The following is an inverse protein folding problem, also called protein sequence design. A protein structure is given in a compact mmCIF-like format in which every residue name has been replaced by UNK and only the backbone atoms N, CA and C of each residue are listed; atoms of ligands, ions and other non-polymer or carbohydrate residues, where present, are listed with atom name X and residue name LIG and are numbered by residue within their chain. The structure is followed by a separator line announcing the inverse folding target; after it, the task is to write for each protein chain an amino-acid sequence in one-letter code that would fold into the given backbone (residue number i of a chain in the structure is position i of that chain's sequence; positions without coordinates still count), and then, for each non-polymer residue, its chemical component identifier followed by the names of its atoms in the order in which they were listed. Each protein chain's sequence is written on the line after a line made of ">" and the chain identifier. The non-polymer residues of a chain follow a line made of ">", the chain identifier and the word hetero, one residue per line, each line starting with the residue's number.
data_IF_996001729246
#
_entry.id   IF_996001729246
#
_cell.length_a   1.000
_cell.length_b   1.000
_cell.length_c   1.000
_cell.angle_alpha   90.00
_cell.angle_beta   90.00
_cell.angle_gamma   90.00
#
_symmetry.space_group_name_H-M   'P 1'
#
loop_
_entity.id
_entity.type
_entity.pdbx_description
1 polymer ?
#
# COMPACT_ATOMS: atom_id res chain seq x y z
N UNK A 1 7.86 23.23 1.09
CA UNK A 1 8.89 23.63 0.07
C UNK A 1 6.84 24.18 -0.68
N UNK A 2 7.31 25.69 -0.93
CA UNK A 2 6.45 26.70 -1.06
C UNK A 2 7.03 26.34 -2.89
N UNK A 3 6.05 26.09 -3.81
CA UNK A 3 6.45 25.98 -5.12
C UNK A 3 6.76 27.73 -6.01
N UNK A 4 7.17 27.96 -6.90
CA UNK A 4 7.36 29.48 -7.30
C UNK A 4 5.77 30.01 -7.35
N UNK A 5 4.57 29.52 -7.41
CA UNK A 5 4.02 29.83 -7.60
C UNK A 5 2.77 30.01 -6.06
N UNK A 6 3.33 30.15 -5.04
CA UNK A 6 2.77 29.95 -3.99
C UNK A 6 2.03 29.09 -3.00
N UNK A 7 1.66 27.98 -3.19
CA UNK A 7 0.94 26.57 -3.30
C UNK A 7 2.43 26.13 -2.03
N UNK A 8 1.79 25.37 -1.19
CA UNK A 8 2.20 24.52 0.17
C UNK A 8 2.51 23.36 -0.54
N UNK A 9 3.20 22.65 -1.10
CA UNK A 9 3.45 21.15 -1.25
C UNK A 9 4.23 20.33 0.22
N UNK A 10 3.08 19.45 0.42
CA UNK A 10 3.47 18.37 1.32
C UNK A 10 3.43 16.77 0.53
N UNK A 11 4.70 16.44 0.94
CA UNK A 11 4.78 15.13 0.50
C UNK A 11 4.73 14.23 1.69
N UNK A 12 3.92 13.07 1.78
CA UNK A 12 4.10 11.83 2.60
C UNK A 12 4.12 10.54 1.68
N UNK A 13 5.33 9.99 2.90
CA UNK A 13 5.37 8.48 2.26
C UNK A 13 4.94 7.83 3.39
N UNK A 14 3.93 6.79 3.25
CA UNK A 14 3.44 5.43 4.02
C UNK A 14 3.85 4.12 3.59
N UNK A 15 4.76 3.56 4.24
CA UNK A 15 4.66 2.29 3.93
C UNK A 15 4.02 1.45 5.62
N UNK A 16 2.94 0.30 4.98
CA UNK A 16 2.16 -0.16 5.85
C UNK A 16 2.66 -2.08 5.35
N UNK A 17 2.10 -2.52 6.05
CA UNK A 17 1.92 -3.77 5.63
C UNK A 17 0.87 -4.59 6.43
N UNK A 18 -0.16 -5.44 5.79
CA UNK A 18 -1.61 -6.02 6.09
C UNK A 18 -1.46 -6.78 6.06
N UNK A 19 -2.00 -8.14 6.36
CA UNK A 19 -2.41 -9.79 6.43
C UNK A 19 -3.64 -9.41 5.82
N UNK A 20 -3.84 -10.27 4.38
CA UNK A 20 -4.98 -10.39 3.67
C UNK A 20 -6.10 -11.15 4.92
N UNK A 21 -5.72 -12.11 5.45
CA UNK A 21 -6.54 -12.64 6.25
C UNK A 21 -7.75 -12.02 7.60
N UNK A 22 -7.05 -11.21 7.35
CA UNK A 22 -7.54 -9.95 8.28
C UNK A 22 -9.00 -9.24 8.09
N UNK A 23 -8.59 -9.25 6.07
CA UNK A 23 -10.05 -8.98 5.22
C UNK A 23 -11.09 -9.76 4.91
N UNK A 24 -11.04 -11.25 5.33
CA UNK A 24 -11.83 -12.31 5.03
C UNK A 24 -11.82 -12.85 3.80
N UNK A 25 -10.12 -12.55 3.21
CA UNK A 25 -9.65 -12.94 2.01
C UNK A 25 -8.76 -14.21 1.97
N UNK A 26 -9.37 -15.34 1.96
CA UNK A 26 -9.28 -16.65 2.26
C UNK A 26 -8.95 -17.62 1.08
N UNK A 27 -8.85 -16.48 0.10
CA UNK A 27 -8.42 -17.66 -0.69
C UNK A 27 -7.24 -18.37 -1.30
N UNK A 28 -6.55 -19.12 -0.67
CA UNK A 28 -5.47 -19.77 -0.88
C UNK A 28 -5.82 -20.43 -2.43
N UNK A 29 -4.93 -19.96 -2.94
CA UNK A 29 -4.60 -20.45 -4.66
C UNK A 29 -3.34 -21.86 -3.91
N UNK A 30 -4.06 -22.71 -3.72
CA UNK A 30 -2.65 -24.00 -3.88
C UNK A 30 -2.62 -24.67 -5.32
N UNK A 31 -1.40 -24.45 -5.23
CA UNK A 31 -0.54 -25.19 -6.05
C UNK A 31 -1.01 -26.79 -6.28
N UNK A 32 -1.04 -27.63 -6.93
CA UNK A 32 -1.68 -28.83 -7.08
C UNK A 32 -0.29 -29.44 -6.27
N UNK A 33 0.62 -28.82 -6.27
CA UNK A 33 2.23 -29.20 -5.87
C UNK A 33 1.82 -28.97 -3.78
N UNK A 34 1.01 -28.32 -3.77
CA UNK A 34 0.96 -28.02 -1.85
C UNK A 34 1.84 -26.87 -1.34
N UNK A 35 2.06 -25.74 -1.97
CA UNK A 35 2.81 -24.62 -1.73
C UNK A 35 1.63 -23.49 -2.04
N UNK A 36 2.44 -23.01 -0.86
CA UNK A 36 1.07 -21.59 -0.85
C UNK A 36 1.69 -20.54 -1.74
N UNK A 37 0.85 -20.61 -3.18
CA UNK A 37 1.50 -19.39 -3.90
C UNK A 37 1.55 -17.91 -3.93
N UNK A 38 0.63 -17.61 -2.72
CA UNK A 38 0.24 -16.53 -2.38
C UNK A 38 0.43 -16.01 -0.48
N UNK A 39 1.63 -15.05 -0.76
CA UNK A 39 1.91 -14.54 0.87
C UNK A 39 0.36 -13.93 1.34
N UNK A 40 0.87 -14.15 2.73
CA UNK A 40 -0.45 -13.54 3.19
C UNK A 40 -0.46 -12.11 3.83
N UNK A 41 0.86 -11.41 3.70
CA UNK A 41 1.25 -10.32 3.86
C UNK A 41 0.90 -9.66 2.57
N UNK A 42 0.01 -8.51 2.51
CA UNK A 42 0.53 -7.42 1.11
C UNK A 42 0.65 -6.30 2.04
N UNK A 43 1.66 -5.84 1.17
CA UNK A 43 2.65 -4.43 1.14
C UNK A 43 1.96 -2.91 1.02
N UNK A 44 1.73 -2.24 1.52
CA UNK A 44 1.34 -1.30 1.28
C UNK A 44 1.97 0.02 1.11
N UNK A 45 2.63 0.42 -0.30
CA UNK A 45 3.12 1.85 -0.53
C UNK A 45 2.43 2.93 -1.01
N UNK A 46 2.00 4.07 -0.25
CA UNK A 46 1.56 5.16 -0.42
C UNK A 46 2.21 6.32 -0.39
N UNK A 47 2.64 7.22 -1.46
CA UNK A 47 3.05 8.70 -1.75
C UNK A 47 1.82 9.24 -1.93
N UNK A 48 1.78 10.26 -0.81
CA UNK A 48 0.18 10.91 -0.87
C UNK A 48 1.36 12.37 -1.31
N UNK A 49 0.81 13.44 -1.96
CA UNK A 49 1.29 14.89 -2.59
C UNK A 49 0.03 15.56 -1.97
N UNK A 50 -0.23 16.55 -0.98
CA UNK A 50 -0.92 17.99 -0.98
C UNK A 50 -0.22 18.52 -1.72
N UNK A 51 -1.34 18.99 -2.06
CA UNK A 51 -1.14 21.22 -3.36
C UNK A 51 -2.47 21.70 -2.62
N UNK A 52 -1.41 22.93 -1.30
CA UNK A 52 -2.67 24.00 -1.35
C UNK A 52 -2.74 24.98 -2.10
N UNK A 53 -3.66 25.10 -2.67
CA UNK A 53 -3.95 25.93 -3.53
C UNK A 53 -5.05 27.11 -2.66
#
# INVERSE_FOLDING_TARGET
>A
MVDPWGNTKAGFEINGKVNRKDFGLNWSAVTEAGGVVVSDEVKLHLNVELAKG
#
